data_IF_854436410863
#
_entry.id   IF_854436410863
#
_cell.length_a   1.000
_cell.length_b   1.000
_cell.length_c   1.000
_cell.angle_alpha   90.00
_cell.angle_beta   90.00
_cell.angle_gamma   90.00
#
_symmetry.space_group_name_H-M   'P 1'
#
loop_
_entity.id
_entity.type
_entity.pdbx_description
1 polymer ?
#
# COMPACT_ATOMS: atom_id res chain seq x y z
N UNK A 1 -2.94 -7.50 -25.56
CA UNK A 1 -3.03 -8.46 -23.83
C UNK A 1 -2.12 -9.17 -24.01
N UNK A 2 -1.29 -9.34 -23.47
CA UNK A 2 -0.13 -8.01 -22.77
C UNK A 2 1.30 -8.89 -22.80
N UNK A 3 1.66 -7.72 -23.42
CA UNK A 3 3.83 -8.21 -23.03
C UNK A 3 4.39 -8.19 -21.83
N UNK A 4 4.50 -9.77 -21.78
CA UNK A 4 5.53 -9.98 -20.21
C UNK A 4 6.58 -10.35 -21.06
N UNK A 5 7.70 -9.53 -20.69
CA UNK A 5 9.14 -9.16 -21.48
C UNK A 5 10.07 -10.19 -20.20
N UNK A 6 9.82 -11.38 -19.93
CA UNK A 6 10.59 -12.23 -19.19
C UNK A 6 11.77 -12.67 -20.12
N UNK A 7 12.77 -11.85 -20.76
CA UNK A 7 13.90 -12.12 -21.26
C UNK A 7 14.98 -11.18 -21.14
N UNK A 8 15.84 -11.77 -20.43
CA UNK A 8 17.43 -11.80 -20.60
C UNK A 8 18.39 -12.40 -19.44
N UNK A 9 18.71 -13.08 -19.62
CA UNK A 9 20.08 -13.35 -18.47
C UNK A 9 19.70 -14.76 -17.77
N UNK A 10 20.01 -15.95 -18.57
CA UNK A 10 20.72 -17.20 -17.94
C UNK A 10 21.52 -17.86 -19.40
N UNK A 11 22.99 -17.75 -20.28
CA UNK A 11 23.25 -18.39 -20.48
C UNK A 11 24.19 -19.11 -19.78
N UNK A 12 23.81 -20.78 -19.83
CA UNK A 12 25.04 -21.46 -19.83
C UNK A 12 25.77 -21.74 -18.39
N UNK A 13 25.05 -22.51 -17.79
CA UNK A 13 26.05 -23.83 -16.54
C UNK A 13 25.66 -24.88 -17.22
N UNK A 14 27.25 -25.19 -17.85
CA UNK A 14 26.88 -26.70 -18.36
C UNK A 14 27.71 -27.37 -16.86
N UNK A 15 27.68 -28.50 -16.74
CA UNK A 15 28.35 -29.78 -16.23
C UNK A 15 28.80 -29.59 -14.30
N UNK A 16 27.55 -30.68 -14.05
CA UNK A 16 28.36 -31.08 -13.10
C UNK A 16 28.35 -30.68 -11.70
N UNK A 17 28.04 -31.02 -10.83
CA UNK A 17 28.31 -31.02 -8.94
C UNK A 17 27.26 -30.49 -8.17
N UNK A 18 25.91 -31.42 -8.14
CA UNK A 18 25.56 -31.79 -6.75
C UNK A 18 25.59 -30.42 -5.56
N UNK A 19 25.21 -29.13 -5.57
CA UNK A 19 25.23 -28.19 -4.33
C UNK A 19 24.01 -27.31 -4.18
N UNK A 20 23.25 -27.33 -5.55
CA UNK A 20 21.69 -26.44 -5.88
C UNK A 20 20.33 -26.99 -5.00
N UNK A 21 19.95 -27.67 -4.12
CA UNK A 21 19.05 -27.86 -4.12
C UNK A 21 19.14 -27.03 -2.20
N UNK A 22 19.89 -27.07 -1.90
CA UNK A 22 19.80 -26.50 -0.65
C UNK A 22 20.12 -24.73 -0.50
N UNK A 23 20.72 -24.11 -1.25
CA UNK A 23 20.64 -23.02 -1.45
C UNK A 23 19.88 -22.24 -1.73
N UNK A 24 19.17 -22.73 -3.00
CA UNK A 24 17.85 -22.27 -3.36
C UNK A 24 16.60 -22.19 -2.92
N UNK A 25 16.52 -22.81 -1.44
CA UNK A 25 15.46 -22.62 -0.23
C UNK A 25 15.80 -21.35 0.48
N UNK A 26 17.09 -21.22 0.81
CA UNK A 26 17.19 -20.01 1.90
C UNK A 26 16.61 -18.76 0.80
N UNK A 27 17.06 -18.61 -0.34
CA UNK A 27 17.00 -17.24 -0.97
C UNK A 27 15.19 -17.15 -1.38
N UNK A 28 14.24 -18.47 -1.76
CA UNK A 28 13.19 -17.94 -1.78
C UNK A 28 12.25 -18.02 -0.94
N UNK A 29 12.88 -18.58 0.55
CA UNK A 29 12.78 -18.49 1.87
C UNK A 29 13.13 -16.75 2.38
N UNK A 30 13.87 -16.37 2.19
CA UNK A 30 14.15 -15.14 2.67
C UNK A 30 13.41 -13.74 1.33
N UNK A 31 13.35 -14.51 0.41
CA UNK A 31 12.52 -12.68 -0.74
C UNK A 31 11.23 -13.12 -0.38
N UNK A 32 10.59 -14.17 -0.03
CA UNK A 32 9.19 -14.60 0.45
C UNK A 32 8.88 -13.69 1.81
N UNK A 33 10.41 -13.99 2.79
CA UNK A 33 9.85 -12.95 4.21
C UNK A 33 10.02 -11.36 3.97
N UNK A 34 10.98 -11.15 3.05
CA UNK A 34 10.90 -9.79 2.56
C UNK A 34 9.61 -9.15 1.99
N UNK A 35 9.09 -10.07 1.39
CA UNK A 35 7.97 -9.72 0.48
C UNK A 35 6.75 -9.67 2.09
N UNK A 36 6.93 -10.98 2.90
CA UNK A 36 5.68 -11.15 3.61
C UNK A 36 6.42 -9.41 4.70
N UNK A 37 7.87 -8.63 4.64
CA UNK A 37 7.45 -7.92 5.81
C UNK A 37 7.06 -7.10 4.70
N UNK A 38 7.82 -6.53 3.62
CA UNK A 38 7.25 -5.48 2.58
C UNK A 38 5.64 -5.31 2.51
N UNK A 39 5.25 -6.95 2.70
CA UNK A 39 3.37 -6.31 3.11
C UNK A 39 3.24 -5.65 4.07
N UNK A 40 3.96 -6.17 5.13
CA UNK A 40 3.61 -5.51 6.51
C UNK A 40 4.48 -4.19 6.44
N UNK A 41 5.10 -3.58 5.74
CA UNK A 41 5.21 -2.33 5.82
C UNK A 41 4.45 -1.79 5.51
N UNK A 42 3.94 -1.84 4.10
CA UNK A 42 2.75 -1.33 3.16
C UNK A 42 1.69 -1.38 3.73
N UNK A 43 1.27 -2.27 4.80
CA UNK A 43 0.47 -2.22 5.89
C UNK A 43 0.50 -1.76 6.76
N UNK A 44 1.61 -1.50 7.21
CA UNK A 44 2.18 -0.19 8.68
C UNK A 44 1.85 1.11 8.18
N UNK A 45 2.35 1.31 6.85
CA UNK A 45 2.25 2.78 5.93
C UNK A 45 0.64 2.84 5.51
N UNK A 46 -0.04 1.92 5.24
CA UNK A 46 -1.53 2.29 5.20
C UNK A 46 -2.51 2.45 6.21
N UNK A 47 -1.95 1.88 7.52
CA UNK A 47 -1.93 1.58 8.72
C UNK A 47 -2.11 3.82 9.23
N UNK A 48 -0.84 3.82 9.31
CA UNK A 48 -0.48 5.46 9.39
C UNK A 48 -1.51 6.38 8.70
N UNK A 49 -1.30 6.16 7.25
CA UNK A 49 -2.21 6.77 6.24
C UNK A 49 -3.95 7.00 6.69
N UNK A 50 -4.13 5.59 7.06
CA UNK A 50 -5.59 5.85 7.53
C UNK A 50 -5.56 6.76 9.11
N UNK A 51 -4.92 6.49 9.79
CA UNK A 51 -5.13 6.96 11.05
C UNK A 51 -4.73 8.86 11.03
N UNK A 52 -3.97 9.48 10.07
CA UNK A 52 -3.78 10.42 9.63
C UNK A 52 -4.62 10.86 8.86
N UNK A 53 -5.65 10.30 7.84
CA UNK A 53 -6.77 10.69 6.96
C UNK A 53 -7.84 10.73 7.96
N UNK A 54 -8.17 10.06 9.09
CA UNK A 54 -9.11 10.36 10.15
C UNK A 54 -8.91 11.72 10.83
N UNK A 55 -7.56 11.69 11.40
CA UNK A 55 -7.34 13.00 11.99
C UNK A 55 -7.92 14.59 10.85
N UNK A 56 -7.14 14.81 9.80
CA UNK A 56 -7.26 15.48 8.87
C UNK A 56 -8.77 15.80 8.45
N UNK A 57 -9.73 14.24 8.56
CA UNK A 57 -11.06 14.51 8.34
C UNK A 57 -11.94 15.34 9.49
N UNK A 58 -11.51 15.19 10.48
CA UNK A 58 -12.03 15.72 11.80
C UNK A 58 -11.81 17.29 11.93
N UNK A 59 -10.88 17.81 11.04
CA UNK A 59 -10.38 19.41 11.27
C UNK A 59 -11.45 20.04 10.41
N UNK A 60 -11.84 20.70 10.57
CA UNK A 60 -13.04 21.29 9.72
C UNK A 60 -12.69 22.14 8.69
N UNK A 61 -11.08 22.74 8.64
CA UNK A 61 -10.67 23.84 7.77
C UNK A 61 -9.63 23.23 6.05
N UNK A 62 -9.68 22.03 6.93
CA UNK A 62 -8.67 21.35 5.61
C UNK A 62 -9.73 20.58 4.39
N UNK A 63 -9.65 21.25 3.14
CA UNK A 63 -10.40 20.83 2.07
C UNK A 63 -9.62 19.35 1.89
N UNK A 64 -10.63 18.32 1.28
CA UNK A 64 -10.51 16.88 0.84
C UNK A 64 -9.23 16.57 -0.50
N UNK A 65 -8.90 17.78 -0.91
CA UNK A 65 -7.79 18.20 -2.10
C UNK A 65 -6.24 18.04 -1.02
N UNK A 66 -6.47 19.03 -0.37
CA UNK A 66 -5.40 19.31 0.66
C UNK A 66 -4.74 17.86 1.76
N UNK A 67 -5.83 17.25 2.10
CA UNK A 67 -5.73 16.20 2.54
C UNK A 67 -4.84 15.16 1.60
N UNK A 68 -5.57 14.84 0.75
CA UNK A 68 -5.15 14.08 -0.48
C UNK A 68 -3.23 14.45 -0.84
N UNK A 69 -3.31 15.73 -1.08
CA UNK A 69 -1.41 16.20 -0.75
C UNK A 69 -0.67 16.14 0.39
N UNK A 70 -0.95 16.10 1.38
CA UNK A 70 -0.30 16.04 2.36
C UNK A 70 0.00 14.19 3.11
N UNK A 71 -1.34 13.78 2.78
CA UNK A 71 -0.82 12.32 2.53
C UNK A 71 -0.15 11.93 1.66
N UNK A 72 0.19 12.32 0.03
CA UNK A 72 1.23 12.07 -0.38
C UNK A 72 0.72 11.30 -1.98
N UNK A 73 -0.70 11.36 -2.26
CA UNK A 73 -1.86 11.12 -2.91
C UNK A 73 -1.71 12.11 -4.34
N UNK A 74 -1.24 11.86 -5.28
CA UNK A 74 -1.42 12.69 -6.68
C UNK A 74 -2.58 13.53 -7.02
N UNK A 75 -3.77 12.96 -6.64
CA UNK A 75 -5.39 14.12 -6.46
C UNK A 75 -6.25 13.21 -5.52
N UNK A 76 -7.39 14.03 -5.18
CA UNK A 76 -8.41 13.77 -4.10
C UNK A 76 -9.09 12.43 -4.99
N UNK A 77 -9.12 11.55 -5.90
CA UNK A 77 -9.60 10.82 -6.55
C UNK A 77 -9.25 9.29 -6.07
N UNK A 78 -7.44 9.55 -6.39
CA UNK A 78 -6.68 8.58 -5.62
C UNK A 78 -6.95 8.16 -4.43
N UNK A 79 -7.02 9.22 -3.55
CA UNK A 79 -7.13 9.14 -1.88
C UNK A 79 -8.90 8.64 -1.52
N UNK A 80 -9.40 9.34 -2.40
CA UNK A 80 -11.10 8.87 -1.97
C UNK A 80 -11.06 7.00 -2.57
N UNK A 81 -10.20 6.80 -3.22
CA UNK A 81 -10.38 5.15 -3.64
C UNK A 81 -9.72 4.55 -2.43
N UNK A 82 -8.36 4.97 -2.21
CA UNK A 82 -7.91 4.48 -0.87
C UNK A 82 -8.46 4.79 0.57
N UNK A 83 -9.25 5.67 0.76
CA UNK A 83 -10.37 5.77 2.04
C UNK A 83 -11.45 4.41 1.34
N UNK A 84 -11.82 4.85 0.96
CA UNK A 84 -13.10 3.62 0.52
C UNK A 84 -12.21 2.27 1.06
N UNK A 85 -11.49 2.05 0.43
CA UNK A 85 -10.96 0.63 0.33
C UNK A 85 -10.21 -0.04 2.13
N UNK A 86 -9.56 1.35 3.18
CA UNK A 86 -9.55 1.45 4.48
C UNK A 86 -10.75 1.03 5.60
N UNK A 87 -11.39 2.01 4.84
CA UNK A 87 -12.77 2.65 6.02
C UNK A 87 -13.66 2.15 5.40
N UNK A 88 -14.32 1.42 4.20
CA UNK A 88 -15.23 1.20 3.73
C UNK A 88 -16.25 2.50 2.99
N UNK A 89 -15.98 3.63 3.40
CA UNK A 89 -16.66 4.97 3.55
C UNK A 89 -15.77 5.86 2.37
N UNK A 90 -16.51 6.74 1.81
CA UNK A 90 -16.05 7.83 1.70
C UNK A 90 -15.56 8.84 2.27
N UNK A 91 -14.39 9.74 2.15
CA UNK A 91 -13.95 10.91 3.10
C UNK A 91 -15.06 11.64 3.31
N UNK A 92 -16.27 11.75 2.41
CA UNK A 92 -17.13 13.23 2.55
C UNK A 92 -18.51 12.80 3.93
N UNK A 93 -18.44 10.99 3.49
CA UNK A 93 -19.49 10.25 4.60
C UNK A 93 -19.16 10.14 6.00
N UNK A 94 -17.47 9.96 5.82
CA UNK A 94 -16.72 10.52 6.92
C UNK A 94 -16.88 11.52 7.67
N UNK A 95 -16.57 12.83 7.00
CA UNK A 95 -17.15 14.16 7.59
C UNK A 95 -18.31 14.82 7.66
N UNK A 96 -19.53 13.59 7.05
CA UNK A 96 -20.37 14.19 7.59
C UNK A 96 -21.08 13.50 8.91
N UNK A 97 -20.60 12.57 9.43
CA UNK A 97 -20.97 11.83 10.67
C UNK A 97 -20.09 12.07 11.40
N UNK A 98 -18.34 12.98 11.58
CA UNK A 98 -18.23 14.00 12.27
C UNK A 98 -19.29 15.22 12.81
N UNK A 99 -19.49 16.00 11.38
CA UNK A 99 -20.30 17.13 11.66
C UNK A 99 -21.50 16.69 12.73
N UNK A 100 -22.55 15.66 12.23
CA UNK A 100 -23.56 15.17 13.11
C UNK A 100 -23.07 14.77 14.72
N UNK A 101 -22.55 13.75 14.90
CA UNK A 101 -21.82 13.76 16.18
C UNK A 101 -21.26 15.02 17.21
N UNK A 102 -21.13 16.05 15.99
CA UNK A 102 -20.21 17.39 17.17
C UNK A 102 -21.75 18.57 17.64
N UNK A 103 -22.66 18.19 16.79
CA UNK A 103 -24.07 18.82 17.17
C UNK A 103 -24.99 18.11 18.23
N UNK A 104 -24.61 17.26 18.76
CA UNK A 104 -25.49 16.50 19.50
C UNK A 104 -24.73 16.61 21.03
#
# INVERSE_FOLDING_TARGET
MVHDRRTTLQRKCASEGNCSRFWNKRTRTLVRRLAELGASFAQIVDRLRHDLALKYLSERDLSLTEIAFLLGYSNQSAFSSACRRWTGKTPREIRAQFILASNS
#
